data_IF_051084237785
#
_entry.id   IF_051084237785
#
_cell.length_a   1.000
_cell.length_b   1.000
_cell.length_c   1.000
_cell.angle_alpha   90.00
_cell.angle_beta   90.00
_cell.angle_gamma   90.00
#
_symmetry.space_group_name_H-M   'P 1'
#
loop_
_entity.id
_entity.type
_entity.pdbx_description
1 polymer ?
#
# COMPACT_ATOMS: atom_id res chain seq x y z
N UNK A 1 -39.86 35.26 -24.92
CA UNK A 1 -39.05 35.18 -26.72
C UNK A 1 -38.54 33.89 -26.68
N UNK A 2 -39.24 32.88 -27.26
CA UNK A 2 -38.65 31.63 -27.49
C UNK A 2 -37.88 31.14 -28.10
N UNK A 3 -36.71 30.45 -27.33
CA UNK A 3 -34.97 29.63 -28.56
C UNK A 3 -35.38 29.34 -29.27
N UNK A 4 -35.11 29.64 -30.60
CA UNK A 4 -35.01 29.34 -32.21
C UNK A 4 -34.59 27.84 -31.85
N UNK A 5 -35.23 26.63 -32.34
CA UNK A 5 -34.76 25.17 -32.19
C UNK A 5 -33.69 24.86 -33.21
N UNK A 6 -32.89 25.99 -33.77
CA UNK A 6 -31.46 25.81 -34.57
C UNK A 6 -30.47 25.96 -33.37
N UNK A 7 -30.91 27.03 -32.39
CA UNK A 7 -29.91 27.15 -30.82
C UNK A 7 -29.71 25.81 -30.20
N UNK A 8 -30.89 25.33 -30.09
CA UNK A 8 -30.93 24.44 -29.22
C UNK A 8 -30.53 23.07 -29.70
N UNK A 9 -30.34 22.62 -30.94
CA UNK A 9 -29.60 21.77 -31.90
C UNK A 9 -27.95 21.97 -32.13
N UNK A 10 -27.63 23.34 -31.98
CA UNK A 10 -26.21 23.71 -31.80
C UNK A 10 -25.39 23.65 -30.41
N UNK A 11 -25.99 23.99 -29.46
CA UNK A 11 -26.12 23.77 -28.16
C UNK A 11 -26.17 21.94 -27.60
N UNK A 12 -26.47 21.27 -27.78
CA UNK A 12 -26.88 19.88 -28.13
C UNK A 12 -25.50 19.23 -28.97
N UNK A 13 -25.06 19.45 -29.85
CA UNK A 13 -24.01 19.00 -30.58
C UNK A 13 -22.38 19.65 -30.05
N UNK A 14 -22.18 20.54 -29.19
CA UNK A 14 -21.41 21.34 -28.64
C UNK A 14 -21.29 20.65 -27.50
N UNK A 15 -22.23 20.30 -26.63
CA UNK A 15 -22.16 19.26 -25.71
C UNK A 15 -21.59 17.53 -25.56
N UNK A 16 -22.21 17.52 -26.87
CA UNK A 16 -21.52 15.98 -26.98
C UNK A 16 -20.16 15.74 -27.33
N UNK A 17 -19.25 16.90 -27.74
CA UNK A 17 -18.32 16.84 -28.21
C UNK A 17 -16.95 17.26 -27.09
N UNK A 18 -18.01 17.75 -26.13
CA UNK A 18 -16.81 18.10 -24.99
C UNK A 18 -17.06 16.83 -23.98
N UNK A 19 -17.71 15.95 -24.20
CA UNK A 19 -17.49 14.88 -23.52
C UNK A 19 -16.98 13.58 -23.76
N UNK A 20 -16.32 13.66 -25.33
CA UNK A 20 -15.46 12.59 -25.66
C UNK A 20 -13.81 12.85 -25.37
N UNK A 21 -13.36 14.28 -24.77
CA UNK A 21 -12.10 14.41 -24.39
C UNK A 21 -11.87 14.50 -22.75
N UNK A 22 -12.70 13.70 -22.53
CA UNK A 22 -11.90 13.25 -20.82
C UNK A 22 -10.76 12.18 -20.70
N UNK A 23 -9.70 13.26 -20.13
CA UNK A 23 -8.42 12.35 -19.98
C UNK A 23 -8.81 11.49 -18.75
N UNK A 24 -8.37 10.17 -19.90
CA UNK A 24 -8.03 8.50 -18.79
C UNK A 24 -6.98 8.70 -18.17
N UNK A 25 -6.87 9.54 -16.98
CA UNK A 25 -6.15 9.20 -15.84
C UNK A 25 -6.15 7.79 -15.22
N UNK A 26 -5.24 7.30 -16.01
CA UNK A 26 -4.37 5.74 -14.80
C UNK A 26 -4.42 6.57 -13.30
N UNK A 27 -4.80 6.47 -12.75
CA UNK A 27 -4.58 6.29 -11.81
C UNK A 27 -3.89 5.24 -11.37
N UNK A 28 -2.77 4.72 -11.45
CA UNK A 28 -2.41 3.29 -10.39
C UNK A 28 -2.37 4.08 -8.88
N UNK A 29 -3.43 2.97 -8.75
CA UNK A 29 -3.59 2.74 -7.25
C UNK A 29 -2.18 1.94 -6.62
N UNK A 30 -1.37 3.10 -5.91
CA UNK A 30 -1.24 2.50 -4.77
C UNK A 30 -1.53 1.67 -3.90
N UNK A 31 -2.64 0.45 -3.56
CA UNK A 31 -3.15 -0.16 -2.81
C UNK A 31 -2.35 -0.35 -2.20
N UNK A 32 -2.08 0.48 -0.93
CA UNK A 32 -1.18 0.39 0.54
C UNK A 32 -1.72 -0.34 1.34
N UNK A 33 -1.72 -1.55 0.87
CA UNK A 33 -2.21 -2.98 1.76
C UNK A 33 -1.91 -2.70 3.18
N UNK A 34 -3.11 -2.74 3.51
CA UNK A 34 -2.94 -2.79 5.12
C UNK A 34 -1.94 -3.61 5.97
N UNK A 35 -0.57 -3.34 6.51
CA UNK A 35 0.62 -4.23 6.69
C UNK A 35 -0.56 -4.95 8.44
N UNK A 36 -0.57 -5.71 8.06
CA UNK A 36 -1.46 -6.54 8.96
C UNK A 36 0.00 -7.78 9.65
N UNK A 37 -0.11 -7.34 10.84
CA UNK A 37 0.78 -8.32 11.47
C UNK A 37 0.28 -10.12 11.25
N UNK A 38 0.20 -10.79 9.92
CA UNK A 38 -0.65 -11.67 9.82
C UNK A 38 0.47 -13.11 10.48
N UNK A 39 1.37 -12.89 10.78
CA UNK A 39 1.76 -14.03 11.71
C UNK A 39 2.87 -13.47 12.67
N UNK A 40 3.48 -13.77 13.85
CA UNK A 40 4.16 -13.80 14.63
C UNK A 40 5.34 -14.71 14.30
N UNK A 41 6.62 -14.27 14.34
CA UNK A 41 7.55 -14.54 14.10
C UNK A 41 8.38 -14.15 15.19
N UNK A 42 9.35 -15.55 16.08
CA UNK A 42 10.03 -15.13 16.51
C UNK A 42 11.90 -15.91 16.14
N UNK A 43 12.57 -14.33 15.97
CA UNK A 43 13.56 -14.44 15.13
C UNK A 43 14.82 -15.96 15.77
N UNK A 44 15.56 -16.63 14.94
CA UNK A 44 16.19 -17.28 15.32
C UNK A 44 17.50 -17.34 15.13
N UNK A 45 18.62 -18.13 15.53
CA UNK A 45 20.04 -17.81 15.07
C UNK A 45 20.29 -17.96 13.69
N UNK A 46 20.61 -16.98 12.96
CA UNK A 46 21.25 -17.02 11.51
C UNK A 46 20.02 -16.43 10.65
N UNK A 47 18.86 -15.65 11.56
CA UNK A 47 17.96 -15.26 10.67
C UNK A 47 18.43 -13.76 10.81
N UNK A 48 17.84 -12.87 9.47
CA UNK A 48 17.84 -11.43 9.37
C UNK A 48 16.45 -11.09 8.38
N UNK A 49 16.28 -10.24 8.30
CA UNK A 49 14.81 -9.43 8.07
C UNK A 49 14.58 -10.06 6.53
N UNK A 50 15.43 -10.10 5.54
CA UNK A 50 15.07 -10.46 4.48
C UNK A 50 15.03 -12.41 4.05
N UNK A 51 15.55 -12.56 4.69
CA UNK A 51 15.62 -14.25 5.07
C UNK A 51 13.81 -14.55 5.63
N UNK A 52 13.82 -14.23 6.51
CA UNK A 52 12.18 -14.29 6.92
C UNK A 52 11.11 -13.44 6.33
N UNK A 53 11.46 -12.09 5.51
CA UNK A 53 10.47 -12.28 4.31
C UNK A 53 10.48 -12.96 3.17
N UNK A 54 11.13 -13.68 2.94
CA UNK A 54 11.44 -14.77 1.89
C UNK A 54 10.58 -15.52 2.21
N UNK A 55 10.00 -16.15 3.74
CA UNK A 55 10.39 -17.42 4.31
C UNK A 55 8.62 -16.70 4.47
N UNK A 56 7.91 -15.84 4.82
CA UNK A 56 6.39 -15.47 4.98
C UNK A 56 6.19 -15.19 3.17
N UNK A 57 6.80 -13.86 2.69
CA UNK A 57 5.76 -13.39 1.57
C UNK A 57 6.11 -14.18 0.47
N UNK A 58 7.38 -15.04 0.16
CA UNK A 58 7.88 -14.97 -1.00
C UNK A 58 8.77 -14.14 -1.55
N UNK A 59 9.10 -13.17 -0.88
CA UNK A 59 9.99 -11.57 -1.84
C UNK A 59 10.75 -11.58 -0.07
N UNK A 60 12.00 -11.65 -0.80
CA UNK A 60 13.47 -11.44 -0.19
C UNK A 60 12.92 -9.61 0.23
N UNK A 61 12.58 -8.95 -0.79
CA UNK A 61 12.81 -7.60 -0.52
C UNK A 61 11.26 -7.00 0.17
N UNK A 62 10.47 -7.72 0.49
CA UNK A 62 9.12 -7.79 1.63
C UNK A 62 9.47 -7.15 2.66
N UNK A 63 11.11 -7.35 3.61
CA UNK A 63 11.33 -7.12 4.70
C UNK A 63 10.71 -5.57 5.58
N UNK A 64 11.06 -4.39 4.47
CA UNK A 64 9.96 -3.33 5.24
C UNK A 64 9.08 -3.38 5.91
N UNK A 65 7.86 -4.04 5.39
CA UNK A 65 6.89 -4.19 5.89
C UNK A 65 6.95 -5.41 7.10
N UNK A 66 7.77 -6.30 7.24
CA UNK A 66 8.22 -6.88 8.66
C UNK A 66 8.08 -5.57 10.00
N UNK A 67 9.25 -4.98 9.34
CA UNK A 67 9.83 -3.63 10.46
C UNK A 67 8.69 -3.15 10.86
N UNK A 68 7.64 -2.32 9.39
CA UNK A 68 6.53 -1.69 9.56
C UNK A 68 5.62 -2.42 11.15
N UNK A 69 4.96 -3.15 10.60
CA UNK A 69 4.31 -4.16 11.44
C UNK A 69 4.61 -4.46 12.70
N UNK A 70 5.74 -4.67 12.99
CA UNK A 70 6.29 -4.90 14.43
C UNK A 70 6.43 -3.92 15.25
N UNK A 71 6.86 -3.11 14.57
CA UNK A 71 6.88 -1.59 15.04
C UNK A 71 5.55 -1.04 15.62
N UNK A 72 4.83 -1.30 14.56
CA UNK A 72 3.06 -0.66 14.82
C UNK A 72 2.54 -1.76 16.10
N UNK A 73 3.26 -3.27 16.32
CA UNK A 73 2.43 -3.78 16.70
C UNK A 73 3.44 -3.51 18.19
N UNK A 74 4.51 -3.28 18.37
CA UNK A 74 5.01 -3.16 19.50
C UNK A 74 4.12 -1.69 20.15
N UNK A 75 4.11 -0.77 20.05
CA UNK A 75 3.21 0.48 20.61
C UNK A 75 1.96 -0.21 20.81
N UNK A 76 0.91 -1.29 20.35
CA UNK A 76 -0.09 -2.00 21.15
C UNK A 76 0.52 -2.79 21.98
N UNK A 77 1.45 -3.49 21.96
CA UNK A 77 2.00 -4.45 22.61
C UNK A 77 3.80 -4.49 22.81
N UNK A 78 3.94 -4.38 24.10
CA UNK A 78 5.29 -4.04 23.99
C UNK A 78 6.41 -5.52 24.05
N UNK A 79 5.66 -6.37 23.90
CA UNK A 79 6.38 -7.69 24.11
C UNK A 79 6.89 -8.20 22.56
N UNK A 80 6.50 -7.41 21.40
CA UNK A 80 6.92 -6.95 20.29
C UNK A 80 8.26 -6.19 20.12
N UNK A 81 9.26 -6.78 19.43
CA UNK A 81 10.56 -5.85 19.04
C UNK A 81 10.83 -4.48 18.66
N UNK A 82 11.00 -3.10 19.09
CA UNK A 82 11.18 -2.09 18.72
C UNK A 82 12.27 -2.05 17.59
N UNK A 83 11.57 -2.35 16.12
CA UNK A 83 13.25 -1.92 15.36
C UNK A 83 13.89 -0.46 15.16
N UNK A 84 15.00 -0.75 15.24
CA UNK A 84 15.14 1.17 15.11
C UNK A 84 16.38 1.09 13.85
N UNK A 85 16.87 -0.78 13.62
CA UNK A 85 17.76 -0.56 12.88
C UNK A 85 17.65 -1.58 12.15
N UNK A 86 17.02 -1.92 11.03
CA UNK A 86 16.61 -3.13 10.22
C UNK A 86 17.73 -3.96 9.91
N UNK A 87 19.06 -3.80 10.02
CA UNK A 87 19.92 -4.21 9.64
C UNK A 87 20.28 -5.41 10.83
N UNK A 88 19.92 -4.71 12.26
CA UNK A 88 20.61 -5.50 13.64
C UNK A 88 18.77 -6.08 14.10
N UNK A 89 18.57 -7.37 14.36
CA UNK A 89 17.92 -7.72 15.13
C UNK A 89 18.48 -9.11 16.02
N UNK A 90 17.74 -9.35 16.67
CA UNK A 90 18.29 -10.89 18.01
C UNK A 90 17.34 -11.56 17.99
N UNK A 91 17.95 -12.61 18.50
CA UNK A 91 17.64 -14.33 18.73
C UNK A 91 16.38 -13.70 19.77
N UNK A 92 15.43 -14.62 19.84
CA UNK A 92 14.35 -14.40 20.55
C UNK A 92 13.31 -13.14 20.37
N UNK A 93 13.57 -12.02 19.06
CA UNK A 93 13.44 -11.39 19.41
C UNK A 93 11.52 -11.90 18.69
N UNK A 94 10.48 -11.01 18.91
CA UNK A 94 8.91 -10.81 18.49
C UNK A 94 9.09 -10.25 17.26
N UNK A 95 8.80 -10.50 16.18
CA UNK A 95 8.52 -9.97 15.15
C UNK A 95 6.81 -9.79 14.77
#
# INVERSE_FOLDING_TARGET
MKPKRNFFLTLTFLLLVCLALSPTALAGSLAQSKVTCEQEVVVQAEDWLSKIAEKVYGNVFAYPAIVTATNVKNAEDNTFAKIENPDMIEVGWKL
#
